data_IF_064706769774
#
_entry.id   IF_064706769774
#
_cell.length_a   1.000
_cell.length_b   1.000
_cell.length_c   1.000
_cell.angle_alpha   90.00
_cell.angle_beta   90.00
_cell.angle_gamma   90.00
#
_symmetry.space_group_name_H-M   'P 1'
#
loop_
_entity.id
_entity.type
_entity.pdbx_description
1 polymer ?
#
# COMPACT_ATOMS: atom_id res chain seq x y z
N UNK A 1 -13.99 37.23 2.45
CA UNK A 1 -13.15 36.79 2.28
C UNK A 1 -12.40 38.06 1.09
N UNK A 2 -10.85 37.81 1.07
CA UNK A 2 -10.23 38.96 0.44
C UNK A 2 -10.25 38.42 -1.28
N UNK A 3 -10.15 39.35 -2.21
CA UNK A 3 -10.03 38.94 -3.40
C UNK A 3 -8.75 37.56 -4.15
N UNK A 4 -7.65 38.48 -3.18
CA UNK A 4 -6.51 37.94 -3.40
C UNK A 4 -6.55 36.13 -3.12
N UNK A 5 -6.92 36.07 -1.48
CA UNK A 5 -7.03 34.63 -1.39
C UNK A 5 -8.34 34.16 -2.17
N UNK A 6 -9.30 34.46 -2.77
CA UNK A 6 -10.38 33.89 -3.47
C UNK A 6 -9.57 33.43 -5.26
N UNK A 7 -9.16 34.52 -5.70
CA UNK A 7 -7.83 33.83 -6.11
C UNK A 7 -7.01 33.09 -6.48
N UNK A 8 -6.34 32.98 -5.50
CA UNK A 8 -5.41 32.14 -4.96
C UNK A 8 -5.97 30.44 -4.64
N UNK A 9 -7.22 30.40 -4.26
CA UNK A 9 -8.03 29.27 -3.99
C UNK A 9 -8.31 28.69 -5.17
N UNK A 10 -8.90 29.85 -5.64
CA UNK A 10 -9.31 29.20 -7.20
C UNK A 10 -7.94 28.59 -8.22
N UNK A 11 -6.90 29.46 -7.91
CA UNK A 11 -6.15 28.66 -9.36
C UNK A 11 -5.40 27.62 -8.92
N UNK A 12 -5.06 27.29 -7.04
CA UNK A 12 -4.49 26.37 -6.20
C UNK A 12 -5.35 25.14 -6.20
N UNK A 13 -6.50 25.43 -6.08
CA UNK A 13 -7.33 24.06 -6.01
C UNK A 13 -8.03 23.74 -7.08
N UNK A 14 -8.52 24.88 -8.29
CA UNK A 14 -9.47 25.13 -9.21
C UNK A 14 -10.97 25.25 -8.39
N UNK A 15 -11.09 25.35 -6.96
CA UNK A 15 -12.24 25.27 -6.00
C UNK A 15 -12.10 26.37 -5.19
N UNK A 16 -13.40 27.15 -5.23
CA UNK A 16 -13.41 28.42 -3.69
C UNK A 16 -14.90 28.39 -3.73
N UNK A 17 -15.32 28.54 -2.49
CA UNK A 17 -16.53 29.71 -1.55
C UNK A 17 -17.10 30.09 -2.76
N UNK A 18 -18.24 29.63 -3.19
CA UNK A 18 -19.26 31.08 -4.10
C UNK A 18 -18.70 30.68 -5.30
N UNK A 19 -17.87 29.71 -6.01
CA UNK A 19 -17.85 29.03 -7.42
C UNK A 19 -18.93 28.31 -8.03
N UNK A 20 -19.48 28.72 -8.91
CA UNK A 20 -20.95 27.70 -9.50
C UNK A 20 -20.51 26.66 -9.97
N UNK A 21 -19.42 26.65 -10.90
CA UNK A 21 -18.82 25.78 -11.64
C UNK A 21 -16.86 25.35 -11.00
N UNK A 22 -16.80 24.33 -10.44
CA UNK A 22 -14.98 24.33 -10.43
C UNK A 22 -14.52 23.87 -11.44
N UNK A 23 -13.36 24.44 -11.81
CA UNK A 23 -11.83 24.56 -12.63
C UNK A 23 -11.81 22.94 -12.86
N UNK A 24 -12.02 22.47 -13.91
CA UNK A 24 -11.09 21.16 -13.75
C UNK A 24 -9.79 21.59 -14.26
N UNK A 25 -8.68 21.34 -13.08
CA UNK A 25 -7.38 21.18 -13.57
C UNK A 25 -6.73 20.63 -14.57
N UNK A 26 -6.09 20.77 -15.36
CA UNK A 26 -5.52 19.99 -16.32
C UNK A 26 -4.07 19.37 -14.96
N UNK A 27 -4.17 18.60 -14.59
CA UNK A 27 -2.46 17.98 -14.18
C UNK A 27 -1.67 17.47 -14.95
N UNK A 28 -0.57 18.39 -14.87
CA UNK A 28 0.70 18.15 -15.64
C UNK A 28 0.78 16.89 -15.01
N UNK A 29 0.56 15.60 -16.01
CA UNK A 29 1.26 14.38 -16.01
C UNK A 29 3.07 14.22 -16.07
N UNK A 30 3.30 13.36 -15.18
CA UNK A 30 4.91 13.53 -15.24
C UNK A 30 5.27 12.67 -16.34
N UNK A 31 4.28 12.11 -16.51
CA UNK A 31 4.11 10.55 -17.73
C UNK A 31 3.39 10.69 -18.94
N UNK A 32 3.78 11.47 -19.53
CA UNK A 32 3.23 11.83 -21.06
C UNK A 32 3.42 10.42 -21.47
N UNK A 33 2.19 10.13 -22.96
CA UNK A 33 1.92 9.27 -23.28
C UNK A 33 3.30 9.00 -24.34
N UNK A 34 3.96 9.77 -24.89
CA UNK A 34 5.09 9.32 -25.91
C UNK A 34 6.56 8.96 -24.97
N UNK A 35 6.32 9.26 -23.76
CA UNK A 35 7.15 8.96 -23.00
C UNK A 35 6.82 7.45 -22.08
N UNK A 36 5.94 6.87 -21.93
CA UNK A 36 5.26 5.75 -21.66
C UNK A 36 5.81 4.88 -22.78
N UNK A 37 5.38 5.05 -24.22
CA UNK A 37 5.55 4.21 -25.39
C UNK A 37 7.34 3.98 -25.51
N UNK A 38 7.56 5.03 -24.98
CA UNK A 38 9.52 5.06 -25.19
C UNK A 38 9.69 4.01 -24.47
N UNK A 39 8.88 4.06 -23.21
CA UNK A 39 9.78 2.89 -22.00
C UNK A 39 9.53 1.49 -22.25
N UNK A 40 8.50 1.42 -22.89
CA UNK A 40 7.48 0.07 -22.77
C UNK A 40 8.45 -0.43 -24.34
N UNK A 41 8.54 0.71 -25.22
CA UNK A 41 9.23 -0.55 -26.27
C UNK A 41 10.79 -0.37 -26.19
N UNK A 42 11.31 0.12 -25.35
CA UNK A 42 12.47 0.18 -25.06
C UNK A 42 13.18 -0.97 -23.89
N UNK A 43 11.62 -1.37 -23.13
CA UNK A 43 12.04 -2.92 -22.05
C UNK A 43 11.54 -3.97 -23.29
N UNK A 44 10.48 -3.95 -24.10
CA UNK A 44 10.72 -5.54 -24.85
C UNK A 44 11.59 -5.15 -25.83
N UNK A 45 12.60 -3.96 -26.35
CA UNK A 45 13.78 -4.31 -27.04
C UNK A 45 15.02 -5.05 -26.38
N UNK A 46 14.68 -4.98 -24.89
CA UNK A 46 15.70 -5.38 -23.98
C UNK A 46 15.74 -7.00 -23.45
N UNK A 47 14.60 -7.78 -24.14
CA UNK A 47 14.20 -9.03 -23.90
C UNK A 47 13.95 -9.66 -22.67
N UNK A 48 13.49 -8.65 -21.54
CA UNK A 48 13.48 -8.80 -20.40
C UNK A 48 13.17 -10.71 -20.11
N UNK A 49 14.06 -10.93 -18.96
CA UNK A 49 14.09 -12.32 -18.28
C UNK A 49 13.68 -11.91 -16.80
N UNK A 50 13.16 -13.24 -16.02
CA UNK A 50 13.00 -12.92 -14.67
C UNK A 50 14.04 -12.43 -13.75
N UNK A 51 15.51 -12.48 -14.38
CA UNK A 51 16.45 -12.64 -13.49
C UNK A 51 17.05 -11.10 -13.88
N UNK A 52 16.91 -10.66 -15.48
CA UNK A 52 17.34 -8.75 -15.83
C UNK A 52 16.07 -8.35 -15.35
N UNK A 53 14.98 -8.59 -15.42
CA UNK A 53 13.61 -7.46 -15.73
C UNK A 53 14.04 -6.45 -14.85
N UNK A 54 14.65 -6.68 -13.47
CA UNK A 54 14.49 -5.83 -12.67
C UNK A 54 16.43 -4.53 -12.65
N UNK A 55 16.80 -5.22 -13.80
CA UNK A 55 18.21 -4.67 -14.12
C UNK A 55 17.60 -3.11 -15.30
N UNK A 56 16.68 -4.13 -16.17
CA UNK A 56 16.04 -3.10 -17.75
C UNK A 56 15.51 -2.23 -17.24
N UNK A 57 15.18 -2.27 -15.67
CA UNK A 57 14.25 -1.48 -15.48
C UNK A 57 15.07 -0.24 -14.14
N UNK A 58 15.48 -0.20 -13.80
CA UNK A 58 16.89 0.96 -13.44
C UNK A 58 17.92 1.40 -14.86
N UNK A 59 17.83 0.69 -15.52
CA UNK A 59 18.37 1.45 -16.94
C UNK A 59 17.71 1.78 -17.01
N UNK A 60 16.57 1.91 -17.41
CA UNK A 60 15.71 2.63 -17.85
C UNK A 60 14.95 3.71 -17.45
N UNK A 61 15.28 3.79 -15.88
CA UNK A 61 15.05 5.02 -14.57
C UNK A 61 16.03 6.10 -14.33
N UNK A 62 17.31 5.44 -15.08
CA UNK A 62 18.30 6.31 -15.03
C UNK A 62 18.32 7.09 -16.55
N UNK A 63 17.71 6.48 -17.32
CA UNK A 63 17.66 7.14 -18.83
C UNK A 63 16.91 7.96 -19.04
N UNK A 64 15.91 8.03 -17.98
CA UNK A 64 14.53 8.66 -17.89
C UNK A 64 14.47 10.07 -16.82
N UNK A 65 15.58 9.72 -16.15
CA UNK A 65 15.58 10.74 -14.86
C UNK A 65 14.41 10.34 -14.00
N UNK A 66 13.50 9.18 -14.15
CA UNK A 66 12.44 8.26 -13.20
C UNK A 66 13.05 7.36 -12.66
N UNK A 67 11.73 7.41 -11.14
CA UNK A 67 11.76 6.37 -10.22
C UNK A 67 11.84 4.88 -10.85
N UNK A 68 12.54 3.77 -10.32
CA UNK A 68 12.38 2.53 -10.89
C UNK A 68 11.17 2.10 -10.64
N UNK A 69 10.16 2.62 -9.48
CA UNK A 69 9.16 2.19 -9.19
C UNK A 69 8.06 2.89 -10.01
N UNK A 70 8.23 3.86 -10.75
CA UNK A 70 7.51 5.00 -11.90
C UNK A 70 7.66 3.96 -12.91
N UNK A 71 8.73 3.27 -13.87
CA UNK A 71 8.91 2.62 -14.58
C UNK A 71 8.32 1.40 -14.68
N UNK A 72 8.05 0.65 -13.02
CA UNK A 72 7.49 -0.33 -13.24
C UNK A 72 6.11 -0.35 -13.09
N UNK A 73 5.83 0.61 -12.89
CA UNK A 73 4.00 1.09 -12.52
C UNK A 73 3.62 1.30 -14.04
N UNK A 74 4.42 1.77 -14.93
CA UNK A 74 4.24 1.71 -16.07
C UNK A 74 4.19 0.65 -16.98
N UNK A 75 5.45 -0.24 -16.87
CA UNK A 75 5.23 -1.35 -17.21
C UNK A 75 4.64 -2.67 -17.26
N UNK A 76 4.03 -2.88 -15.44
CA UNK A 76 2.84 -3.10 -15.39
C UNK A 76 1.52 -2.56 -15.27
N UNK A 77 1.21 -1.79 -15.80
CA UNK A 77 -0.49 -1.44 -16.59
C UNK A 77 -0.02 -1.64 -18.11
N UNK A 78 1.00 -1.53 -18.32
CA UNK A 78 0.83 -1.86 -19.85
C UNK A 78 1.07 -3.28 -20.19
N UNK A 79 1.41 -4.49 -19.20
CA UNK A 79 0.94 -5.70 -18.65
C UNK A 79 2.35 -6.53 -19.39
N UNK A 80 2.89 -5.94 -19.93
CA UNK A 80 4.57 -6.40 -20.28
C UNK A 80 5.49 -6.52 -19.27
N UNK A 81 5.69 -6.13 -17.72
CA UNK A 81 6.72 -6.32 -16.93
C UNK A 81 6.61 -7.68 -16.65
N UNK A 82 7.93 -8.48 -16.17
CA UNK A 82 7.95 -9.86 -16.48
C UNK A 82 9.07 -9.78 -14.50
N UNK A 83 7.87 -10.11 -13.73
CA UNK A 83 8.08 -10.24 -12.19
C UNK A 83 8.79 -11.37 -12.07
N UNK A 84 10.40 -11.60 -11.33
CA UNK A 84 11.25 -12.36 -11.08
C UNK A 84 10.39 -13.51 -10.92
N UNK A 85 10.66 -14.71 -11.33
CA UNK A 85 10.07 -15.78 -10.69
C UNK A 85 10.72 -16.53 -9.00
N UNK A 86 9.94 -16.64 -8.52
CA UNK A 86 10.06 -17.35 -6.82
C UNK A 86 10.70 -18.38 -7.69
N UNK A 87 11.97 -19.29 -7.25
CA UNK A 87 12.55 -19.98 -7.28
C UNK A 87 11.41 -21.17 -6.75
N UNK A 88 10.52 -21.54 -7.82
CA UNK A 88 9.19 -22.72 -7.20
C UNK A 88 9.87 -23.09 -5.62
N UNK A 89 8.93 -22.46 -4.79
CA UNK A 89 8.97 -22.42 -3.57
C UNK A 89 8.60 -21.22 -2.70
N UNK A 90 7.08 -21.44 -2.50
CA UNK A 90 6.27 -20.64 -1.66
C UNK A 90 5.79 -19.05 -2.15
N UNK A 91 4.66 -18.74 -2.03
CA UNK A 91 4.01 -17.43 -2.53
C UNK A 91 4.34 -16.74 -1.55
N UNK A 92 5.94 -15.72 -1.82
CA UNK A 92 6.26 -14.73 -1.41
C UNK A 92 5.45 -13.21 -1.55
N UNK A 93 4.39 -13.52 -0.37
CA UNK A 93 4.13 -11.87 -0.14
C UNK A 93 5.18 -11.00 0.24
N UNK A 94 5.23 -10.21 -0.99
CA UNK A 94 5.79 -8.90 0.13
C UNK A 94 6.62 -8.48 0.89
N UNK A 95 8.37 -8.53 0.90
CA UNK A 95 8.94 -8.06 1.80
C UNK A 95 8.72 -6.61 2.07
N UNK A 96 7.92 -6.03 2.58
CA UNK A 96 7.59 -5.18 3.15
C UNK A 96 7.05 -5.33 5.35
N UNK A 97 8.11 -5.46 5.63
CA UNK A 97 8.05 -5.77 6.83
C UNK A 97 6.10 -5.73 7.38
N UNK A 98 6.14 -6.86 8.43
CA UNK A 98 5.00 -7.36 8.45
C UNK A 98 4.11 -6.28 9.58
N UNK A 99 4.07 -4.89 9.23
CA UNK A 99 2.88 -4.63 9.59
C UNK A 99 1.51 -5.57 9.64
N UNK A 100 1.58 -6.51 10.64
CA UNK A 100 1.01 -7.61 10.91
C UNK A 100 -0.51 -6.33 10.58
N UNK A 101 -1.38 -6.25 9.55
CA UNK A 101 -2.26 -5.15 9.55
C UNK A 101 -3.41 -6.48 10.22
N UNK A 102 -3.20 -6.71 11.41
CA UNK A 102 -4.35 -7.98 12.08
C UNK A 102 -5.77 -7.18 12.04
N UNK A 103 -6.13 -7.94 10.96
CA UNK A 103 -8.02 -7.67 10.68
C UNK A 103 -8.74 -7.84 12.41
N UNK A 104 -9.47 -6.20 12.44
CA UNK A 104 -10.02 -6.38 13.51
C UNK A 104 -10.92 -7.88 14.00
N UNK A 105 -11.41 -8.56 13.21
CA UNK A 105 -12.34 -9.58 13.25
C UNK A 105 -11.29 -10.71 13.80
N UNK A 106 -10.07 -11.22 13.19
CA UNK A 106 -9.35 -12.62 13.63
C UNK A 106 -8.45 -11.44 15.17
N UNK A 107 -8.21 -10.45 15.65
CA UNK A 107 -8.17 -9.96 17.19
C UNK A 107 -8.78 -10.59 17.75
N UNK A 108 -10.05 -9.98 17.92
CA UNK A 108 -10.74 -10.53 18.37
C UNK A 108 -11.21 -11.68 18.51
N UNK A 109 -11.34 -12.46 17.68
CA UNK A 109 -11.39 -14.17 17.92
C UNK A 109 -10.03 -14.46 18.67
N UNK A 110 -9.26 -14.02 18.45
CA UNK A 110 -7.66 -14.68 19.53
C UNK A 110 -8.00 -14.29 20.58
N UNK A 111 -8.42 -12.73 20.72
CA UNK A 111 -8.99 -12.54 22.30
C UNK A 111 -9.78 -13.43 22.82
N UNK A 112 -11.01 -13.66 22.16
CA UNK A 112 -12.14 -14.67 22.55
C UNK A 112 -11.54 -16.15 23.40
N UNK A 113 -10.94 -16.76 22.62
CA UNK A 113 -10.51 -17.65 22.60
C UNK A 113 -9.21 -17.63 23.80
N UNK A 114 -8.53 -16.82 24.04
CA UNK A 114 -7.57 -16.37 24.87
C UNK A 114 -8.23 -16.42 26.37
N UNK A 115 -9.26 -15.37 26.38
CA UNK A 115 -10.11 -15.42 27.51
C UNK A 115 -11.18 -16.55 27.96
N UNK A 116 -11.28 -17.59 26.72
CA UNK A 116 -11.91 -19.37 27.34
C UNK A 116 -10.91 -20.23 27.94
N UNK A 117 -9.90 -19.63 27.09
CA UNK A 117 -8.44 -21.08 27.87
C UNK A 117 -8.43 -20.09 28.88
N UNK A 118 -8.34 -19.18 29.48
CA UNK A 118 -8.41 -18.55 31.06
C UNK A 118 -9.22 -19.15 31.93
N UNK A 119 -10.15 -19.72 31.24
CA UNK A 119 -11.67 -19.70 32.13
C UNK A 119 -12.39 -18.80 32.59
N UNK A 120 -12.12 -17.78 31.87
CA UNK A 120 -13.34 -16.67 32.22
C UNK A 120 -14.44 -16.40 31.45
N UNK A 121 -15.51 -15.92 31.67
CA UNK A 121 -16.54 -15.38 30.99
C UNK A 121 -16.17 -14.30 29.77
N UNK A 122 -16.50 -14.28 28.62
CA UNK A 122 -16.44 -13.72 27.22
C UNK A 122 -17.54 -12.64 27.17
N UNK A 123 -16.90 -10.99 27.22
CA UNK A 123 -17.83 -9.72 27.28
C UNK A 123 -17.69 -9.69 25.96
N UNK A 124 -18.79 -10.45 24.63
CA UNK A 124 -19.40 -9.87 23.28
C UNK A 124 -19.07 -8.41 23.21
N UNK A 125 -19.65 -7.49 24.06
CA UNK A 125 -20.28 -5.79 23.65
C UNK A 125 -18.84 -5.05 24.09
N UNK A 126 -17.84 -6.08 25.07
CA UNK A 126 -16.73 -5.09 25.05
C UNK A 126 -15.41 -5.31 24.25
N UNK A 127 -15.28 -6.39 23.78
CA UNK A 127 -14.61 -7.06 23.03
C UNK A 127 -14.86 -6.59 21.38
N UNK A 128 -16.17 -6.28 20.97
CA UNK A 128 -16.61 -5.54 19.65
C UNK A 128 -16.56 -3.71 19.66
N UNK A 129 -16.01 -3.65 21.06
CA UNK A 129 -15.21 -2.08 20.50
C UNK A 129 -14.12 -1.96 21.05
N UNK A 130 -13.44 -2.72 21.25
CA UNK A 130 -11.52 -2.75 20.97
C UNK A 130 -11.55 -2.66 19.27
N UNK A 131 -10.03 -1.84 19.34
CA UNK A 131 -9.52 -1.93 18.39
C UNK A 131 -8.69 -3.26 17.58
N UNK A 132 -8.16 -3.92 16.19
CA UNK A 132 -7.48 -4.87 16.22
C UNK A 132 -6.20 -4.98 17.38
N UNK A 133 -5.57 -3.60 16.95
CA UNK A 133 -4.38 -3.17 18.08
C UNK A 133 -4.17 -3.51 19.09
N UNK A 134 -5.69 -3.05 20.28
CA UNK A 134 -5.88 -3.19 21.66
C UNK A 134 -6.16 -4.68 22.11
N UNK A 135 -7.00 -5.06 20.73
CA UNK A 135 -7.11 -6.76 21.04
C UNK A 135 -5.92 -7.87 21.52
N UNK A 136 -4.93 -7.56 20.09
CA UNK A 136 -3.63 -8.43 20.62
C UNK A 136 -2.95 -8.12 21.09
N UNK A 137 -3.03 -6.64 22.03
CA UNK A 137 -2.08 -6.41 23.04
C UNK A 137 -2.77 -7.17 24.45
N UNK A 138 -3.58 -7.32 24.49
CA UNK A 138 -4.36 -8.33 25.92
C UNK A 138 -4.50 -9.67 25.33
N UNK A 139 -4.50 -10.10 24.20
CA UNK A 139 -3.96 -11.50 24.47
C UNK A 139 -2.14 -11.73 23.98
N UNK A 140 -1.43 -10.87 23.93
CA UNK A 140 -0.20 -11.14 24.28
C UNK A 140 0.27 -11.07 26.16
N UNK A 141 -0.47 -10.21 26.74
CA UNK A 141 -0.73 -10.20 28.51
C UNK A 141 -1.22 -11.10 28.80
N UNK A 142 -2.05 -12.21 28.35
CA UNK A 142 -2.66 -13.61 28.70
C UNK A 142 -1.91 -14.59 28.29
N UNK A 143 -1.55 -14.64 26.97
CA UNK A 143 -0.26 -15.81 26.36
C UNK A 143 1.41 -15.53 27.22
N UNK A 144 1.24 -14.44 27.81
CA UNK A 144 2.26 -14.45 28.69
C UNK A 144 2.76 -14.71 30.24
N UNK A 145 1.28 -14.83 30.44
CA UNK A 145 0.71 -14.33 32.07
C UNK A 145 0.34 -15.64 32.52
N UNK A 146 0.97 -16.93 32.23
CA UNK A 146 0.62 -18.52 32.74
C UNK A 146 1.95 -18.28 33.34
N UNK A 147 1.89 -17.83 34.98
CA UNK A 147 2.72 -18.73 35.91
C UNK A 147 2.41 -20.39 35.87
N UNK A 148 3.07 -21.29 35.90
CA UNK A 148 2.67 -22.71 36.16
C UNK A 148 2.67 -22.37 37.41
N UNK A 149 1.68 -22.61 38.81
CA UNK A 149 1.87 -23.10 39.84
C UNK A 149 2.34 -24.53 39.88
N UNK A 150 3.64 -24.88 40.45
CA UNK A 150 4.33 -26.04 41.22
C UNK A 150 4.10 -25.62 42.50
#
# INVERSE_FOLDING_TARGET
MGDRFYAQQRDVLGTCPGLNHPIKRKRNMAWDDDKKAAVIEAYENANPTPETSMEVVKDIAEEYDESPNGVRMVLSKAGVYIKKTPASGSSSSSTKAPSTRVSKAAAQEALTAAIVDAGKEVDEDVISKLTGKAAMYFVSILSNGTPEED
#
